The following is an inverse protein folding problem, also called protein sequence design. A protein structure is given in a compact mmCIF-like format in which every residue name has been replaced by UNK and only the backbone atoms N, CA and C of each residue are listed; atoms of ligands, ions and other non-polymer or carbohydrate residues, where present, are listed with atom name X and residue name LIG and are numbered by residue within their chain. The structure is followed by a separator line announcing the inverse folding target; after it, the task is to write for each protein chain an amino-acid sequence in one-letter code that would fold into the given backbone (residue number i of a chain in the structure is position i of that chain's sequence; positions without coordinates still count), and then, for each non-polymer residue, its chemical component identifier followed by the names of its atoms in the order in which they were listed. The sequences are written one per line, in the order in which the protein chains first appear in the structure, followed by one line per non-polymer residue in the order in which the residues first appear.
data_IF_762380455576
#
_entry.id   IF_762380455576
#
_cell.length_a   1.000
_cell.length_b   1.000
_cell.length_c   1.000
_cell.angle_alpha   90.00
_cell.angle_beta   90.00
_cell.angle_gamma   90.00
#
_symmetry.space_group_name_H-M   'P 1'
#
loop_
_entity.id
_entity.type
_entity.pdbx_description
1 polymer ?
#
# COMPACT_ATOMS: atom_id res chain seq x y z
N UNK A 1 11.58 -4.23 18.16
CA UNK A 1 13.06 -4.81 18.38
C UNK A 1 13.58 -5.17 19.56
N UNK A 2 12.59 -5.97 20.97
CA UNK A 2 13.02 -6.29 21.85
C UNK A 2 13.19 -7.80 22.35
N UNK A 3 12.94 -8.57 20.52
CA UNK A 3 13.37 -9.61 20.72
C UNK A 3 14.50 -10.57 20.75
N UNK A 4 14.98 -9.74 20.24
CA UNK A 4 16.13 -10.06 19.55
C UNK A 4 17.81 -9.48 20.35
N UNK A 5 17.28 -8.67 21.76
CA UNK A 5 18.54 -8.44 22.59
C UNK A 5 18.43 -9.33 23.38
N UNK A 6 17.77 -10.35 24.02
CA UNK A 6 17.84 -11.08 25.00
C UNK A 6 18.57 -12.19 24.53
N UNK A 7 18.77 -12.97 23.42
CA UNK A 7 19.55 -14.11 23.30
C UNK A 7 20.64 -14.30 22.20
N UNK A 8 21.87 -14.72 22.84
CA UNK A 8 22.96 -14.37 22.08
C UNK A 8 23.15 -14.90 21.08
N UNK A 9 22.37 -15.75 20.60
CA UNK A 9 21.66 -16.35 19.48
C UNK A 9 20.42 -16.68 18.90
N UNK A 10 20.12 -17.46 17.68
CA UNK A 10 18.89 -17.54 17.21
C UNK A 10 19.36 -18.45 16.32
N UNK A 11 18.58 -19.68 16.06
CA UNK A 11 19.01 -20.97 15.94
C UNK A 11 17.73 -21.29 14.87
N UNK A 12 18.40 -21.67 13.72
CA UNK A 12 17.40 -22.75 12.79
C UNK A 12 17.37 -24.01 13.46
N UNK A 13 16.07 -24.77 12.40
CA UNK A 13 16.06 -26.19 12.94
C UNK A 13 16.82 -27.15 12.40
N UNK A 14 17.84 -26.87 12.07
CA UNK A 14 18.97 -27.54 11.70
C UNK A 14 20.08 -27.16 12.67
N UNK A 15 20.01 -26.61 13.80
CA UNK A 15 20.99 -26.25 14.22
C UNK A 15 21.81 -24.99 14.23
N UNK A 16 21.93 -24.54 13.11
CA UNK A 16 22.14 -23.46 11.82
C UNK A 16 22.18 -21.76 12.93
N UNK A 17 23.31 -20.88 12.85
CA UNK A 17 22.44 -19.51 13.16
C UNK A 17 21.60 -18.84 11.75
N UNK A 18 20.48 -18.69 12.57
CA UNK A 18 20.04 -17.62 12.10
C UNK A 18 20.59 -16.76 11.23
N UNK A 19 20.45 -16.11 9.75
CA UNK A 19 20.70 -14.91 8.95
C UNK A 19 19.56 -14.04 9.46
N UNK A 20 20.07 -12.63 9.79
CA UNK A 20 18.77 -11.57 9.46
C UNK A 20 17.49 -11.91 8.12
N UNK A 21 18.27 -12.60 7.02
CA UNK A 21 17.39 -12.65 6.29
C UNK A 21 16.87 -13.61 6.18
N UNK A 22 16.95 -14.74 6.47
CA UNK A 22 15.72 -16.38 6.77
C UNK A 22 14.98 -15.12 8.05
N UNK A 23 15.72 -14.28 9.18
CA UNK A 23 14.31 -13.77 9.83
C UNK A 23 13.37 -13.39 9.21
N UNK A 24 13.51 -12.46 8.39
CA UNK A 24 12.87 -11.72 7.44
C UNK A 24 12.31 -12.23 6.98
N UNK A 25 13.03 -13.61 6.53
CA UNK A 25 11.96 -14.40 5.53
C UNK A 25 10.67 -14.82 6.03
N UNK A 26 10.79 -16.03 7.33
CA UNK A 26 10.06 -16.30 8.27
C UNK A 26 9.25 -15.52 8.91
N UNK A 27 9.44 -13.76 9.02
CA UNK A 27 8.28 -13.24 9.39
C UNK A 27 7.57 -12.80 8.38
N UNK A 28 8.33 -12.54 7.18
CA UNK A 28 7.81 -12.40 5.89
C UNK A 28 6.30 -13.47 5.49
N UNK A 29 6.89 -14.75 5.55
CA UNK A 29 6.14 -16.04 5.48
C UNK A 29 4.46 -16.01 6.47
N UNK A 30 4.70 -15.78 7.94
CA UNK A 30 4.04 -15.57 8.36
C UNK A 30 3.13 -14.52 8.63
N UNK A 31 3.43 -13.21 8.43
CA UNK A 31 2.83 -12.25 7.80
C UNK A 31 2.03 -12.37 6.60
N UNK A 32 2.81 -13.46 5.13
CA UNK A 32 1.78 -13.14 3.87
C UNK A 32 0.66 -14.30 4.58
N UNK A 33 1.02 -15.34 5.55
CA UNK A 33 0.06 -16.22 5.65
C UNK A 33 -1.33 -15.49 6.15
N UNK A 34 -0.89 -14.57 6.94
CA UNK A 34 -2.41 -14.00 8.09
C UNK A 34 -2.69 -12.73 7.54
N UNK A 35 -1.98 -12.26 6.38
CA UNK A 35 -2.42 -11.37 5.00
C UNK A 35 -3.37 -12.32 4.09
N UNK A 36 -2.96 -13.18 3.86
CA UNK A 36 -3.88 -13.90 2.65
C UNK A 36 -5.18 -14.58 3.17
N UNK A 37 -5.37 -14.58 4.69
CA UNK A 37 -7.09 -14.34 5.33
C UNK A 37 -7.41 -13.04 5.21
N UNK A 38 -7.14 -11.94 5.21
CA UNK A 38 -7.19 -10.77 5.23
C UNK A 38 -7.80 -10.09 3.60
N UNK A 39 -7.37 -11.03 2.64
CA UNK A 39 -8.11 -11.10 1.19
C UNK A 39 -9.64 -10.24 0.73
N UNK A 40 -10.56 -10.36 2.14
CA UNK A 40 -11.71 -10.19 2.18
C UNK A 40 -12.04 -8.83 2.93
N UNK A 41 -10.87 -7.69 3.02
CA UNK A 41 -10.80 -6.35 4.23
C UNK A 41 -10.76 -5.22 3.04
N UNK A 42 -10.26 -5.42 1.67
CA UNK A 42 -9.95 -4.94 0.89
C UNK A 42 -11.20 -4.54 -0.27
N UNK A 43 -11.38 -3.24 -0.62
CA UNK A 43 -12.32 -3.30 -1.74
C UNK A 43 -11.74 -3.64 -3.19
N UNK A 44 -13.04 -4.06 -3.46
CA UNK A 44 -12.73 -4.55 -4.80
C UNK A 44 -11.90 -4.51 -5.82
N UNK A 45 -11.86 -2.70 -6.09
CA UNK A 45 -11.15 -2.38 -6.70
C UNK A 45 -9.39 -2.35 -6.56
N UNK A 46 -9.62 -2.14 -4.97
CA UNK A 46 -7.76 -2.90 -4.45
C UNK A 46 -7.30 -4.42 -5.06
N UNK A 47 -8.47 -5.15 -4.53
CA UNK A 47 -8.33 -6.44 -5.31
C UNK A 47 -7.70 -7.15 -6.63
N UNK A 48 -8.83 -6.44 -7.28
CA UNK A 48 -8.35 -5.97 -8.53
C UNK A 48 -7.17 -5.67 -9.27
N UNK A 49 -6.84 -4.22 -8.56
CA UNK A 49 -5.56 -3.94 -9.04
C UNK A 49 -4.13 -5.27 -8.38
N UNK A 50 -4.18 -5.40 -7.39
CA UNK A 50 -3.23 -6.47 -6.92
C UNK A 50 -2.76 -7.96 -7.66
N UNK A 51 -4.39 -7.81 -8.43
CA UNK A 51 -3.81 -9.20 -9.10
C UNK A 51 -3.27 -8.73 -10.42
N UNK A 52 -4.23 -7.60 -11.01
CA UNK A 52 -3.38 -7.10 -12.16
C UNK A 52 -1.66 -6.73 -12.46
N UNK A 53 -1.41 -6.10 -11.17
CA UNK A 53 -0.08 -5.68 -10.67
C UNK A 53 0.79 -6.76 -10.90
N UNK A 54 0.26 -7.73 -9.92
CA UNK A 54 1.05 -9.22 -10.24
C UNK A 54 1.15 -10.18 -11.52
N UNK A 55 0.50 -9.68 -12.01
CA UNK A 55 0.61 -9.89 -13.52
C UNK A 55 1.58 -9.12 -14.83
N UNK A 56 1.09 -7.79 -14.79
CA UNK A 56 1.68 -7.16 -15.48
C UNK A 56 2.28 -5.85 -14.62
N UNK A 57 2.67 -5.47 -13.63
CA UNK A 57 2.79 -4.47 -13.14
C UNK A 57 1.82 -3.07 -13.40
N UNK A 58 2.83 -2.26 -14.31
CA UNK A 58 2.23 -1.09 -15.17
C UNK A 58 2.07 -0.78 -15.88
N UNK A 59 2.54 -2.03 -16.61
CA UNK A 59 2.22 -2.01 -17.93
C UNK A 59 0.42 -2.72 -18.81
N UNK A 60 0.31 -2.27 -20.11
CA UNK A 60 -0.45 -2.71 -20.58
C UNK A 60 -0.48 -3.95 -21.06
N UNK A 61 -2.46 -4.39 -20.63
CA UNK A 61 -2.68 -5.90 -21.30
C UNK A 61 -4.29 -5.39 -22.01
N UNK A 62 -4.75 -6.33 -22.72
CA UNK A 62 -5.95 -6.26 -23.13
C UNK A 62 -7.24 -6.14 -22.55
N UNK A 63 -7.94 -5.35 -22.59
CA UNK A 63 -9.08 -4.59 -22.37
C UNK A 63 -10.01 -6.30 -22.14
N UNK A 64 -10.41 -6.92 -22.98
CA UNK A 64 -10.78 -8.66 -22.38
C UNK A 64 -10.93 -8.71 -20.92
N UNK A 65 -8.91 -8.85 -20.47
CA UNK A 65 -8.86 -9.72 -19.71
C UNK A 65 -9.18 -8.57 -18.36
N UNK A 66 -9.07 -7.73 -18.31
CA UNK A 66 -9.58 -6.91 -17.45
C UNK A 66 -11.12 -6.53 -16.93
N UNK A 67 -11.41 -6.93 -18.59
CA UNK A 67 -13.23 -7.03 -18.26
C UNK A 67 -13.40 -8.42 -17.27
N UNK A 68 -12.63 -9.29 -18.30
CA UNK A 68 -12.83 -10.81 -17.18
C UNK A 68 -12.61 -11.07 -15.76
N UNK A 69 -11.28 -10.38 -15.27
CA UNK A 69 -11.23 -9.80 -13.79
C UNK A 69 -11.70 -9.48 -13.12
N UNK A 70 -12.38 -7.91 -13.51
CA UNK A 70 -13.34 -6.89 -12.92
C UNK A 70 -14.65 -7.67 -12.35
N UNK A 71 -15.23 -8.54 -13.70
CA UNK A 71 -16.32 -9.37 -13.34
C UNK A 71 -15.94 -10.31 -12.20
N UNK A 72 -15.02 -11.30 -11.87
CA UNK A 72 -14.55 -11.73 -11.04
C UNK A 72 -14.45 -11.32 -9.69
N UNK A 73 -14.11 -10.00 -9.40
CA UNK A 73 -14.37 -9.18 -8.45
C UNK A 73 -14.93 -8.13 -7.88
N UNK A 74 -16.34 -8.24 -8.71
CA UNK A 74 -17.94 -7.56 -8.66
C UNK A 74 -17.15 -6.17 -8.56
N UNK A 75 -16.34 -6.29 -9.42
CA UNK A 75 -16.29 -4.01 -10.18
C UNK A 75 -16.34 -4.23 -11.73
N UNK A 76 -16.24 -3.37 -12.12
CA UNK A 76 -16.28 -3.43 -13.61
C UNK A 76 -14.90 -2.54 -14.10
N UNK A 77 -14.44 -2.32 -15.60
CA UNK A 77 -13.53 -1.36 -16.07
C UNK A 77 -13.67 -0.34 -15.85
N UNK A 78 -14.93 0.40 -15.92
CA UNK A 78 -15.23 1.58 -15.76
C UNK A 78 -14.95 2.21 -14.54
N UNK A 79 -15.70 1.57 -13.42
CA UNK A 79 -15.20 1.66 -12.16
C UNK A 79 -14.08 1.81 -11.84
N UNK A 80 -13.35 1.03 -12.22
CA UNK A 80 -12.01 0.93 -12.02
C UNK A 80 -11.59 2.17 -12.11
N UNK A 81 -11.98 2.79 -13.53
CA UNK A 81 -11.44 4.04 -14.26
C UNK A 81 -12.25 5.19 -13.02
N UNK A 82 -13.24 5.20 -12.85
CA UNK A 82 -13.83 6.21 -12.37
C UNK A 82 -12.89 6.21 -11.05
N UNK A 83 -12.68 5.61 -10.36
CA UNK A 83 -11.69 5.04 -8.99
C UNK A 83 -10.21 5.32 -9.16
N UNK A 84 -9.98 5.77 -10.62
CA UNK A 84 -8.18 6.16 -10.59
C UNK A 84 -7.51 4.86 -10.38
N UNK A 85 -7.87 3.79 -10.64
CA UNK A 85 -6.88 2.81 -10.24
C UNK A 85 -6.25 2.48 -11.80
N UNK A 86 -7.11 2.53 -12.43
CA UNK A 86 -6.57 2.59 -14.26
C UNK A 86 -7.36 3.20 -15.42
N UNK A 87 -6.11 3.10 -16.27
CA UNK A 87 -6.73 3.39 -17.49
C UNK A 87 -7.35 2.68 -18.49
N UNK A 88 -8.05 2.76 -19.29
CA UNK A 88 -8.72 1.90 -20.53
C UNK A 88 -8.51 3.19 -21.68
N UNK A 89 -8.15 2.27 -22.61
CA UNK A 89 -8.08 3.10 -23.90
C UNK A 89 -7.51 2.22 -25.21
N UNK A 90 -8.04 2.68 -26.39
CA UNK A 90 -7.88 1.79 -27.40
C UNK A 90 -7.75 0.16 -27.10
N UNK A 91 -8.80 -0.35 -26.18
CA UNK A 91 -8.65 -1.82 -26.18
C UNK A 91 -7.56 -2.43 -25.42
N UNK A 92 -7.18 -1.30 -24.79
CA UNK A 92 -5.78 -1.82 -23.51
C UNK A 92 -5.98 -0.72 -22.22
N UNK A 93 -5.47 -1.84 -21.56
CA UNK A 93 -5.89 -1.53 -19.96
C UNK A 93 -4.34 -1.42 -18.89
N UNK A 94 -3.95 -0.39 -18.75
CA UNK A 94 -2.90 -0.51 -17.65
C UNK A 94 -3.46 -0.10 -16.04
N UNK A 95 -2.62 -0.22 -15.32
CA UNK A 95 -2.96 0.88 -13.85
C UNK A 95 -2.26 2.27 -14.02
N UNK A 96 -2.56 3.03 -13.19
CA UNK A 96 -2.37 4.46 -13.46
C UNK A 96 -0.94 4.48 -12.70
N UNK A 97 0.19 4.91 -13.51
CA UNK A 97 1.22 5.44 -12.63
C UNK A 97 1.16 6.28 -11.39
N UNK A 98 1.93 6.57 -10.52
CA UNK A 98 2.49 7.29 -9.84
C UNK A 98 2.24 9.01 -10.18
N UNK A 99 2.94 9.18 -11.33
CA UNK A 99 3.27 10.52 -11.94
C UNK A 99 1.88 11.28 -12.61
N UNK A 100 0.69 9.89 -12.80
CA UNK A 100 -0.63 10.36 -13.72
C UNK A 100 -1.60 10.83 -12.32
N UNK A 101 -1.04 10.31 -11.27
CA UNK A 101 -2.52 10.90 -10.26
C UNK A 101 -2.39 12.13 -9.79
N UNK A 102 -3.50 12.52 -9.68
CA UNK A 102 -4.16 14.07 -9.30
C UNK A 102 -2.90 14.72 -8.35
N UNK A 103 -2.76 16.05 -8.26
CA UNK A 103 -1.57 16.70 -7.58
C UNK A 103 -2.49 17.35 -6.36
N UNK A 104 -3.19 17.50 -6.59
CA UNK A 104 -4.49 17.74 -5.50
C UNK A 104 -5.56 17.02 -5.10
N UNK A 105 -5.66 16.05 -5.03
CA UNK A 105 -6.40 14.74 -4.38
C UNK A 105 -5.89 14.79 -3.30
N UNK A 106 -7.84 14.94 -2.29
CA UNK A 106 -8.31 14.73 -1.11
C UNK A 106 -8.96 13.63 -0.82
N UNK A 107 -8.53 12.52 0.20
CA UNK A 107 -9.23 11.71 0.40
C UNK A 107 -10.69 12.12 1.19
N UNK A 108 -11.30 13.13 2.09
CA UNK A 108 -12.26 13.47 2.07
C UNK A 108 -13.42 14.13 1.02
N UNK A 109 -12.81 13.99 -0.01
CA UNK A 109 -13.48 14.47 -1.00
C UNK A 109 -14.04 13.51 -2.30
N UNK A 110 -13.49 12.62 -2.49
CA UNK A 110 -13.07 11.40 -3.08
C UNK A 110 -14.39 10.72 -2.75
N UNK A 111 -15.27 9.94 -3.72
CA UNK A 111 -16.37 9.45 -3.58
C UNK A 111 -16.17 8.05 -3.77
N UNK A 112 -14.78 7.41 -4.26
CA UNK A 112 -14.44 6.08 -4.61
C UNK A 112 -13.30 6.05 -4.45
N UNK A 113 -13.01 6.31 -2.61
CA UNK A 113 -11.47 6.02 -1.98
C UNK A 113 -11.09 4.95 -2.25
N UNK A 114 -10.49 4.18 -2.62
CA UNK A 114 -9.64 3.13 -3.03
C UNK A 114 -8.31 2.53 -1.55
N UNK A 115 -8.40 1.58 -1.20
CA UNK A 115 -6.93 1.61 -0.24
C UNK A 115 -5.77 1.68 -1.76
N UNK A 116 -6.13 1.19 -2.57
CA UNK A 116 -4.56 1.07 -4.18
C UNK A 116 -4.26 2.65 -3.98
N UNK A 117 -5.68 3.49 -4.51
CA UNK A 117 -5.17 5.28 -4.55
C UNK A 117 -4.57 5.53 -3.23
N UNK A 118 -4.68 5.34 -2.19
CA UNK A 118 -4.29 5.60 -0.85
C UNK A 118 -3.11 5.33 -0.70
N UNK A 119 -2.42 3.98 -0.78
CA UNK A 119 -0.91 3.79 -1.16
C UNK A 119 -0.62 4.44 -2.04
N UNK A 120 -0.75 4.33 -2.78
CA UNK A 120 0.01 5.05 -4.20
C UNK A 120 0.19 6.52 -4.30
N UNK A 121 -0.81 7.71 -3.57
CA UNK A 121 -0.33 8.74 -3.23
C UNK A 121 0.41 8.78 -1.79
N UNK A 122 0.65 8.40 -0.63
CA UNK A 122 1.31 7.90 0.56
C UNK A 122 2.54 8.09 -0.18
N UNK A 123 2.81 6.66 -1.03
CA UNK A 123 4.12 6.93 -1.31
C UNK A 123 4.92 8.29 -2.28
N UNK A 124 3.38 8.82 -3.30
CA UNK A 124 4.25 10.12 -3.53
C UNK A 124 4.35 11.34 -2.84
N UNK A 125 3.34 11.11 -1.69
CA UNK A 125 3.39 12.03 -1.06
C UNK A 125 5.09 11.85 0.17
N UNK A 126 5.43 10.86 0.22
CA UNK A 126 6.93 10.78 0.64
C UNK A 126 8.10 10.41 -0.50
N UNK A 127 8.06 10.13 -1.29
CA UNK A 127 8.77 10.28 -2.72
C UNK A 127 9.01 12.23 -3.12
N UNK A 128 7.84 12.60 -3.39
CA UNK A 128 8.03 14.37 -4.28
C UNK A 128 7.55 15.00 -3.20
N UNK A 129 6.94 14.62 -2.02
CA UNK A 129 6.58 15.57 -1.27
C UNK A 129 7.57 16.01 -0.27
N UNK A 130 7.04 16.33 1.06
CA UNK A 130 7.71 16.70 2.02
C UNK A 130 7.96 15.89 2.68
N UNK A 131 8.50 14.78 2.17
CA UNK A 131 8.36 13.56 2.88
C UNK A 131 7.65 12.94 3.95
N UNK A 132 8.25 12.43 5.09
CA UNK A 132 7.33 11.79 6.30
C UNK A 132 6.13 12.71 7.05
N UNK A 133 6.19 14.09 6.64
CA UNK A 133 5.43 15.29 6.99
C UNK A 133 3.97 15.35 5.85
N UNK A 134 4.50 15.49 4.78
CA UNK A 134 3.42 15.17 3.43
C UNK A 134 2.72 13.65 3.89
N UNK A 135 3.31 12.34 4.15
CA UNK A 135 2.37 11.72 4.30
C UNK A 135 1.80 10.94 5.28
N UNK A 136 2.29 11.89 6.56
CA UNK A 136 1.65 12.16 7.81
C UNK A 136 0.35 12.68 8.03
N UNK A 137 0.48 13.75 6.85
CA UNK A 137 -0.72 14.91 7.47
C UNK A 137 -1.81 13.89 6.06
N UNK A 138 -0.90 13.04 4.83
CA UNK A 138 -2.20 12.56 4.30
C UNK A 138 -2.50 11.49 5.19
N UNK A 139 -1.96 10.43 5.95
CA UNK A 139 -2.24 9.67 7.18
C UNK A 139 -3.49 10.19 7.83
N UNK A 140 -3.43 10.99 8.29
CA UNK A 140 -4.54 11.74 9.60
C UNK A 140 -5.69 12.18 8.48
N UNK A 141 -5.62 12.26 7.36
CA UNK A 141 -7.11 12.27 6.73
C UNK A 141 -7.35 10.85 6.18
N UNK A 142 -6.54 10.01 6.05
CA UNK A 142 -7.04 8.54 5.50
C UNK A 142 -8.06 7.52 6.73
N UNK A 143 -7.97 8.12 7.66
CA UNK A 143 -8.08 7.78 8.79
C UNK A 143 -7.76 5.70 8.89
N UNK A 144 -8.67 4.91 9.34
CA UNK A 144 -8.90 3.62 9.34
C UNK A 144 -8.13 3.17 7.71
N UNK A 145 -8.24 3.47 6.51
CA UNK A 145 -8.00 3.24 5.77
C UNK A 145 -6.14 3.56 5.32
N UNK A 146 -5.58 3.99 6.23
CA UNK A 146 -3.88 4.44 6.01
C UNK A 146 -3.59 3.00 6.60
N UNK A 147 -4.08 2.34 7.88
CA UNK A 147 -3.40 1.14 8.09
C UNK A 147 -3.48 -0.28 7.08
N UNK A 148 -4.51 -0.31 6.48
CA UNK A 148 -4.70 -0.96 4.96
C UNK A 148 -3.99 -0.66 4.19
N UNK A 149 -3.80 0.61 3.99
CA UNK A 149 -2.27 1.57 3.11
C UNK A 149 -1.00 0.53 3.07
N UNK A 150 -0.53 0.60 4.55
CA UNK A 150 0.48 0.06 4.70
C UNK A 150 0.59 -1.44 4.72
N UNK A 151 -0.45 -2.37 5.18
CA UNK A 151 -0.81 -4.03 4.22
C UNK A 151 -0.29 -3.88 3.08
N UNK A 152 -1.50 -2.94 2.30
CA UNK A 152 -0.92 -3.22 1.02
C UNK A 152 0.39 -2.52 0.56
N UNK A 153 0.84 -1.93 1.08
CA UNK A 153 2.49 -1.46 0.69
C UNK A 153 3.33 -2.60 0.49
N UNK A 154 3.26 -3.34 1.79
CA UNK A 154 3.34 -4.49 2.39
C UNK A 154 3.77 -5.98 1.32
N UNK A 155 2.13 -6.22 1.10
CA UNK A 155 1.89 -7.07 0.03
C UNK A 155 2.83 -6.95 -1.48
N UNK A 156 2.58 -5.22 -1.98
CA UNK A 156 3.39 -4.83 -3.38
C UNK A 156 4.59 -5.30 -3.07
N UNK A 157 5.50 -4.77 -1.83
CA UNK A 157 6.94 -5.02 -2.09
C UNK A 157 7.02 -6.38 -2.08
N UNK A 158 6.58 -7.39 -1.55
CA UNK A 158 6.61 -8.79 -1.83
C UNK A 158 6.77 -9.29 -3.24
N UNK A 159 5.12 -8.94 -3.58
CA UNK A 159 5.34 -9.21 -5.24
C UNK A 159 6.49 -8.61 -5.48
N UNK A 160 6.86 -7.42 -5.66
CA UNK A 160 8.38 -6.66 -6.64
C UNK A 160 9.17 -7.57 -5.86
N UNK A 161 9.57 -8.19 -4.92
CA UNK A 161 10.76 -8.92 -4.72
C UNK A 161 10.71 -10.38 -5.18
N UNK A 162 9.57 -11.20 -5.19
CA UNK A 162 9.90 -12.38 -6.18
C UNK A 162 9.17 -12.00 -7.42
N UNK A 163 9.17 -10.91 -7.91
CA UNK A 163 9.08 -10.73 -9.28
C UNK A 163 10.46 -9.63 -9.88
N UNK A 164 11.12 -9.59 -8.97
CA UNK A 164 12.47 -8.93 -9.38
C UNK A 164 12.43 -7.24 -9.85
N UNK A 165 11.02 -7.04 -9.68
CA UNK A 165 10.84 -5.50 -9.98
C UNK A 165 11.54 -4.66 -8.62
N UNK A 166 12.88 -4.44 -8.51
CA UNK A 166 13.41 -3.72 -7.38
C UNK A 166 13.26 -2.09 -7.99
N UNK A 167 13.20 -1.68 -8.75
CA UNK A 167 12.34 0.32 -8.44
C UNK A 167 10.77 0.05 -8.18
N UNK A 168 9.95 -0.98 -8.15
CA UNK A 168 8.91 -0.70 -7.94
C UNK A 168 8.64 -0.79 -6.27
N UNK A 169 9.60 -2.12 -5.85
CA UNK A 169 9.82 -2.58 -4.82
C UNK A 169 10.55 -1.80 -3.77
N UNK A 170 11.30 -0.56 -4.39
CA UNK A 170 11.93 0.43 -2.96
C UNK A 170 10.46 1.32 -2.84
N UNK A 171 9.53 1.40 -3.37
CA UNK A 171 9.00 2.48 -3.61
C UNK A 171 7.74 2.14 -2.37
N UNK A 172 7.61 0.96 -2.41
CA UNK A 172 6.81 0.18 -1.25
C UNK A 172 7.16 -0.33 -0.09
N UNK A 173 8.64 -0.38 0.18
CA UNK A 173 9.58 -0.56 1.10
C UNK A 173 9.89 0.97 1.96
N UNK A 174 9.96 1.78 0.71
CA UNK A 174 10.17 3.20 1.84
C UNK A 174 9.15 3.41 2.47
N UNK A 175 7.72 3.14 2.22
CA UNK A 175 6.82 3.39 2.99
C UNK A 175 6.44 3.00 4.22
N UNK A 176 6.70 1.62 3.96
CA UNK A 176 6.53 0.59 5.25
C UNK A 176 7.87 0.70 6.21
N UNK A 177 8.94 1.03 6.17
CA UNK A 177 10.17 1.63 6.46
C UNK A 177 9.99 2.68 7.49
N UNK A 178 9.03 3.79 6.75
CA UNK A 178 9.04 4.76 7.40
C UNK A 178 7.45 5.41 8.07
N UNK A 179 6.96 3.89 8.40
CA UNK A 179 5.41 3.96 8.84
C UNK A 179 5.78 4.52 10.03
N UNK A 180 6.79 3.99 11.49
CA UNK A 180 6.36 4.26 12.42
C UNK A 180 6.66 5.98 12.47
N UNK A 181 7.35 6.84 11.93
CA UNK A 181 7.40 8.13 12.04
C UNK A 181 6.00 8.90 10.88
N UNK A 182 5.80 8.28 10.53
CA UNK A 182 4.58 8.90 10.08
C UNK A 182 3.96 8.92 10.57
N UNK A 183 3.35 7.63 11.69
CA UNK A 183 2.29 7.42 12.49
C UNK A 183 2.44 8.62 13.47
N UNK A 184 3.64 8.74 13.87
CA UNK A 184 3.60 9.33 15.16
C UNK A 184 3.34 11.15 14.76
N UNK A 185 4.27 11.26 13.47
CA UNK A 185 3.89 12.56 13.22
C UNK A 185 2.11 12.90 12.94
N UNK A 186 1.55 11.72 12.68
CA UNK A 186 -0.20 12.00 12.48
C UNK A 186 -1.02 11.78 13.84
N UNK A 187 -0.29 11.80 14.73
CA UNK A 187 -0.90 11.49 15.94
C UNK A 187 -0.53 12.86 16.87
N UNK A 188 0.67 13.38 16.42
CA UNK A 188 1.15 15.16 17.30
C UNK A 188 0.32 16.13 16.49
N UNK A 189 0.58 15.67 14.85
CA UNK A 189 -0.32 17.00 14.02
C UNK A 189 -2.21 17.08 14.39
N UNK A 190 -2.74 15.69 14.97
CA UNK A 190 -3.99 15.40 16.23
C UNK A 190 -4.10 16.68 16.78
N UNK A 191 -2.88 16.27 17.98
CA UNK A 191 -2.87 16.69 19.13
C UNK A 191 -2.72 18.49 19.14
N UNK A 192 -1.85 19.06 18.28
CA UNK A 192 -1.92 20.36 17.66
C UNK A 192 -3.51 21.28 17.45
N UNK A 193 -4.24 20.59 17.45
CA UNK A 193 -5.63 20.87 17.32
C UNK A 193 -6.86 21.13 18.52
N UNK A 194 -6.11 21.86 19.47
CA UNK A 194 -7.06 21.88 20.59
C UNK A 194 -8.19 22.61 20.32
N UNK A 195 -9.20 22.23 20.79
CA UNK A 195 -10.77 22.39 20.64
C UNK A 195 -10.36 23.44 21.29
N UNK A 196 -10.55 24.60 20.79
CA UNK A 196 -10.43 25.96 21.37
C UNK A 196 -12.21 25.94 22.03
N UNK A 197 -12.54 25.58 23.25
CA UNK A 197 -14.08 25.17 23.48
C UNK A 197 -14.16 26.70 24.02
N UNK A 198 -14.63 28.08 23.07
CA UNK A 198 -15.15 29.05 23.84
C UNK A 198 -16.44 29.00 25.15
N UNK A 199 -15.52 29.07 25.88
CA UNK A 199 -16.36 29.14 27.14
C UNK A 199 -17.13 30.99 27.06
N UNK A 200 -18.24 30.52 26.51
CA UNK A 200 -19.84 31.64 26.59
C UNK A 200 -20.21 31.22 27.98
#
# INVERSE_FOLDING_TARGET
MAIYSRYSKVLESDGTRMSVRTALQLINLTLDDYLAEEEGEFDAETRFALIWFKQYAFNESLFGEAETLSKAKNTSVQGLVDAGVLVAKAGKVRLLRRDELLENWNPQTDKRLTVWEATQYMIRELQDGAGETSAARLLSQLGTIGEAARELAYRLYNICDRKGWSSEGVAYNSLVMSWSEISRLAADSHEETPVQVALF
#
